data_IF_668918797410
#
_entry.id   IF_668918797410
#
_cell.length_a   1.000
_cell.length_b   1.000
_cell.length_c   1.000
_cell.angle_alpha   90.00
_cell.angle_beta   90.00
_cell.angle_gamma   90.00
#
_symmetry.space_group_name_H-M   'P 1'
#
loop_
_entity.id
_entity.type
_entity.pdbx_description
1 polymer ?
#
# COMPACT_ATOMS: atom_id res chain seq x y z
N UNK A 1 -19.68 -23.08 -13.39
CA UNK A 1 -19.64 -21.62 -13.41
C UNK A 1 -17.79 -21.32 -13.36
N UNK A 2 -16.96 -21.23 -14.96
CA UNK A 2 -15.92 -21.20 -14.61
C UNK A 2 -15.39 -19.92 -15.24
N UNK A 3 -14.92 -18.80 -14.51
CA UNK A 3 -14.33 -18.23 -14.89
C UNK A 3 -13.16 -18.30 -15.78
N UNK A 4 -13.50 -18.65 -17.20
CA UNK A 4 -12.23 -18.37 -17.95
C UNK A 4 -11.81 -17.25 -18.19
N UNK A 5 -10.43 -17.15 -17.21
CA UNK A 5 -10.00 -15.32 -17.36
C UNK A 5 -9.05 -15.72 -18.88
N UNK A 6 -9.58 -15.14 -20.13
CA UNK A 6 -8.96 -15.42 -20.87
C UNK A 6 -7.25 -14.92 -20.82
N UNK A 7 -6.83 -16.09 -21.77
CA UNK A 7 -4.98 -16.31 -21.65
C UNK A 7 -4.55 -14.84 -21.82
N UNK A 8 -5.51 -13.93 -22.11
CA UNK A 8 -4.43 -12.04 -22.70
C UNK A 8 -4.43 -11.80 -21.10
N UNK A 9 -5.02 -12.32 -20.47
CA UNK A 9 -4.72 -11.30 -18.88
C UNK A 9 -3.94 -12.17 -18.02
N UNK A 10 -3.31 -12.97 -18.57
CA UNK A 10 -2.37 -13.82 -18.09
C UNK A 10 -0.78 -12.49 -17.87
N UNK A 11 -0.43 -11.81 -17.47
CA UNK A 11 0.57 -10.99 -17.69
C UNK A 11 1.99 -12.67 -17.76
N UNK A 12 2.62 -11.85 -19.08
CA UNK A 12 3.44 -12.79 -19.37
C UNK A 12 4.42 -12.81 -18.26
N UNK A 13 5.31 -14.01 -17.72
CA UNK A 13 6.22 -14.46 -16.18
C UNK A 13 7.64 -13.26 -15.93
N UNK A 14 7.57 -12.46 -16.91
CA UNK A 14 8.50 -11.36 -16.82
C UNK A 14 7.80 -9.98 -16.00
N UNK A 15 6.33 -9.85 -16.11
CA UNK A 15 5.81 -8.94 -14.97
C UNK A 15 5.33 -9.79 -14.31
N UNK A 16 5.27 -10.91 -14.14
CA UNK A 16 4.91 -11.45 -12.54
C UNK A 16 6.16 -11.48 -11.37
N UNK A 17 7.25 -11.40 -12.38
CA UNK A 17 8.71 -11.41 -11.36
C UNK A 17 8.70 -10.20 -10.87
N UNK A 18 8.27 -9.29 -11.79
CA UNK A 18 8.61 -7.65 -11.08
C UNK A 18 7.17 -7.79 -9.98
N UNK A 19 6.09 -7.60 -10.55
CA UNK A 19 4.90 -7.57 -9.28
C UNK A 19 5.12 -8.53 -8.26
N UNK A 20 6.35 -10.06 -7.69
CA UNK A 20 6.40 -10.11 -6.79
C UNK A 20 7.81 -10.09 -6.31
N UNK A 21 8.59 -9.35 -6.48
CA UNK A 21 9.34 -8.46 -6.00
C UNK A 21 8.71 -7.57 -5.65
N UNK A 22 7.85 -6.26 -6.54
CA UNK A 22 7.53 -5.30 -5.88
C UNK A 22 6.50 -5.31 -4.52
N UNK A 23 5.72 -7.01 -4.49
CA UNK A 23 4.62 -7.09 -3.19
C UNK A 23 5.99 -7.77 -2.19
N UNK A 24 7.21 -8.34 -2.54
CA UNK A 24 7.64 -8.50 -1.60
C UNK A 24 8.61 -7.32 -0.71
N UNK A 25 9.13 -6.49 -1.34
CA UNK A 25 9.59 -5.20 -1.09
C UNK A 25 8.77 -4.27 0.16
N UNK A 26 7.61 -3.95 -0.55
CA UNK A 26 6.26 -3.72 -0.01
C UNK A 26 5.63 -4.22 1.44
N UNK A 27 6.14 -5.81 1.40
CA UNK A 27 5.58 -6.32 2.62
C UNK A 27 7.15 -6.10 3.63
N UNK A 28 8.48 -6.09 3.13
CA UNK A 28 9.75 -5.51 3.67
C UNK A 28 9.38 -4.03 4.26
N UNK A 29 9.21 -3.35 3.72
CA UNK A 29 8.98 -1.82 4.01
C UNK A 29 7.53 -1.67 5.39
N UNK A 30 6.81 -2.86 5.45
CA UNK A 30 5.59 -3.09 6.21
C UNK A 30 6.24 -4.05 7.87
N UNK A 31 7.04 -4.80 7.37
CA UNK A 31 7.91 -5.17 8.35
C UNK A 31 8.83 -4.74 9.40
N UNK A 32 9.67 -3.98 8.62
CA UNK A 32 10.50 -2.89 9.27
C UNK A 32 10.08 -1.86 9.43
N UNK A 33 8.60 -1.46 9.47
CA UNK A 33 8.09 -0.53 10.07
C UNK A 33 7.81 0.93 9.51
N UNK A 34 8.24 1.05 8.18
CA UNK A 34 8.10 1.85 7.50
C UNK A 34 7.28 2.32 6.98
N UNK A 35 6.32 1.91 8.11
CA UNK A 35 5.07 2.97 7.49
C UNK A 35 4.57 3.46 8.25
N UNK A 36 3.79 4.70 7.72
CA UNK A 36 2.94 5.53 8.78
C UNK A 36 2.61 4.94 10.41
N UNK A 37 3.04 5.54 11.20
CA UNK A 37 2.21 4.98 12.28
C UNK A 37 0.68 4.97 11.96
N UNK A 38 -0.11 4.23 12.58
CA UNK A 38 -1.44 3.91 12.59
C UNK A 38 -2.42 4.54 13.31
N UNK A 39 -1.73 5.25 14.59
CA UNK A 39 -2.63 6.21 15.14
C UNK A 39 -2.28 7.67 14.96
N UNK A 40 -0.77 7.87 13.94
CA UNK A 40 -0.95 9.22 13.23
C UNK A 40 -1.69 9.35 12.11
N UNK A 41 -1.87 8.06 11.32
CA UNK A 41 -2.99 8.34 10.51
C UNK A 41 -4.20 8.31 10.95
N UNK A 42 -4.87 7.51 12.15
CA UNK A 42 -6.60 7.63 12.49
C UNK A 42 -6.35 9.71 13.12
N UNK A 43 -5.53 9.98 13.67
CA UNK A 43 -5.30 11.38 13.86
C UNK A 43 -5.31 12.61 13.17
N UNK A 44 -4.84 12.06 12.13
CA UNK A 44 -4.88 12.94 11.39
C UNK A 44 -6.16 13.10 9.94
N UNK A 45 -6.95 11.57 9.89
CA UNK A 45 -7.76 11.04 9.45
C UNK A 45 -9.19 12.39 10.11
N UNK A 46 -8.95 11.87 11.39
CA UNK A 46 -9.96 12.92 12.15
C UNK A 46 -10.16 14.03 12.18
N UNK A 47 -9.09 14.92 12.13
CA UNK A 47 -8.77 16.24 12.22
C UNK A 47 -9.19 16.76 10.97
N UNK A 48 -9.42 15.98 9.59
CA UNK A 48 -10.02 16.14 8.68
C UNK A 48 -11.30 16.64 8.27
N UNK A 49 -12.17 16.05 9.76
CA UNK A 49 -13.20 16.92 9.78
C UNK A 49 -13.59 17.84 10.65
N UNK A 50 -12.31 18.18 10.90
CA UNK A 50 -12.50 19.39 11.73
C UNK A 50 -11.90 20.96 11.10
N UNK A 51 -12.37 21.88 11.97
CA UNK A 51 -12.40 23.54 10.80
C UNK A 51 -10.10 23.79 10.67
N UNK A 52 -9.41 23.29 11.51
CA UNK A 52 -8.04 23.04 11.29
C UNK A 52 -7.27 21.59 11.40
N UNK A 53 -7.22 21.23 9.51
CA UNK A 53 -6.29 19.83 9.23
C UNK A 53 -5.49 19.93 10.31
N UNK A 54 -5.09 18.36 10.78
CA UNK A 54 -3.43 18.50 10.98
C UNK A 54 -2.72 18.28 9.89
N UNK A 55 -1.26 18.59 9.92
CA UNK A 55 -0.56 18.10 8.90
C UNK A 55 -0.37 17.02 8.34
N UNK A 56 -0.40 16.37 7.20
CA UNK A 56 0.23 14.85 6.55
C UNK A 56 1.08 14.40 7.62
N UNK A 57 0.97 13.24 8.10
CA UNK A 57 1.85 12.26 8.68
C UNK A 57 2.83 11.81 8.01
N UNK A 58 4.25 12.12 8.44
CA UNK A 58 5.22 11.81 7.32
C UNK A 58 5.71 10.37 8.19
N UNK A 59 6.42 9.40 7.36
CA UNK A 59 7.31 8.25 7.78
C UNK A 59 8.67 9.06 8.08
N UNK A 60 8.28 9.02 9.66
CA UNK A 60 9.83 8.45 10.37
C UNK A 60 10.92 7.59 9.87
N UNK A 61 12.12 8.53 9.24
CA UNK A 61 13.10 8.01 8.42
C UNK A 61 13.83 7.22 9.34
#
# INVERSE_FOLDING_TARGET
>A
METRIPAEQVPPPRVQEKRRSLTLEALVDVDEGRTVDHGLMQTWADSLDDDRPLPLPRKEV
#
